data_IF_603247907859
#
_entry.id   IF_603247907859
#
_cell.length_a   1.000
_cell.length_b   1.000
_cell.length_c   1.000
_cell.angle_alpha   90.00
_cell.angle_beta   90.00
_cell.angle_gamma   90.00
#
_symmetry.space_group_name_H-M   'P 1'
#
loop_
_entity.id
_entity.type
_entity.pdbx_description
1 polymer ?
#
# COMPACT_ATOMS: atom_id res chain seq x y z
N UNK A 1 -5.20 19.81 -1.43
CA UNK A 1 -4.41 18.85 -0.75
C UNK A 1 -5.17 17.65 -0.87
N UNK A 2 -4.15 16.95 -2.14
CA UNK A 2 -4.56 15.77 -2.27
C UNK A 2 -3.85 14.56 -1.73
N UNK A 3 -4.26 13.47 -1.40
CA UNK A 3 -3.49 12.25 -0.69
C UNK A 3 -2.37 11.66 -1.87
N UNK A 4 -2.33 11.85 -3.34
CA UNK A 4 -1.55 11.73 -4.43
C UNK A 4 -0.66 12.75 -4.00
N UNK A 5 -0.50 13.71 -3.48
CA UNK A 5 0.21 14.53 -2.86
C UNK A 5 0.99 14.57 -1.77
N UNK A 6 0.30 14.02 -0.92
CA UNK A 6 0.59 13.75 0.61
C UNK A 6 1.41 12.47 0.71
N UNK A 7 1.60 11.60 -0.38
CA UNK A 7 2.22 10.05 -0.03
C UNK A 7 3.41 10.16 -0.75
N UNK A 8 4.38 9.85 -0.47
CA UNK A 8 5.50 9.54 -1.22
C UNK A 8 6.00 8.04 -1.00
N UNK A 9 7.10 6.75 -1.80
CA UNK A 9 7.70 6.21 -1.27
C UNK A 9 8.61 5.80 -0.17
N UNK A 10 9.26 7.18 -0.52
CA UNK A 10 10.42 7.95 0.51
C UNK A 10 9.85 8.05 2.21
N UNK A 11 8.87 8.20 2.02
CA UNK A 11 8.28 8.40 3.78
C UNK A 11 8.43 7.26 4.53
N UNK A 12 9.37 6.07 4.02
CA UNK A 12 8.79 4.77 4.69
C UNK A 12 10.18 4.00 4.55
N UNK A 13 10.29 3.42 5.79
CA UNK A 13 11.37 2.42 6.07
C UNK A 13 10.56 1.19 6.36
N UNK A 14 11.73 0.43 5.44
CA UNK A 14 10.97 -1.13 5.05
C UNK A 14 11.81 -2.42 6.13
N UNK A 15 11.89 -2.83 6.72
CA UNK A 15 12.36 -4.02 7.40
C UNK A 15 11.97 -5.24 7.69
N UNK A 16 12.27 -5.89 6.79
CA UNK A 16 12.00 -7.66 7.09
C UNK A 16 13.11 -8.43 7.91
N UNK A 17 12.20 -9.15 8.71
CA UNK A 17 13.19 -9.99 9.18
C UNK A 17 14.37 -9.48 10.56
N UNK A 18 14.42 -7.84 10.23
CA UNK A 18 15.40 -7.04 11.11
C UNK A 18 15.96 -6.58 10.15
N UNK A 19 16.32 -6.58 8.82
CA UNK A 19 16.84 -6.37 8.25
C UNK A 19 16.52 -5.58 6.92
N UNK A 20 17.54 -4.62 6.45
CA UNK A 20 16.44 -3.24 5.77
C UNK A 20 16.42 -3.82 4.44
N UNK A 21 15.36 -3.46 3.84
CA UNK A 21 14.29 -4.15 2.85
C UNK A 21 13.85 -3.20 1.97
N UNK A 22 12.92 -3.10 1.03
CA UNK A 22 12.43 -2.50 0.42
C UNK A 22 10.65 -2.56 -0.12
N UNK A 23 9.98 -1.94 -0.75
CA UNK A 23 8.62 -2.31 -0.81
C UNK A 23 8.37 -3.71 -1.67
N UNK A 24 9.60 -3.50 -2.96
CA UNK A 24 9.91 -4.78 -3.91
C UNK A 24 10.15 -6.04 -3.04
N UNK A 25 10.24 -5.86 -1.84
CA UNK A 25 10.57 -7.21 -1.19
C UNK A 25 9.23 -7.71 -0.04
N UNK A 26 8.30 -6.48 -0.14
CA UNK A 26 7.14 -6.70 0.81
C UNK A 26 6.30 -7.13 -0.46
N UNK A 27 6.08 -6.52 -2.11
CA UNK A 27 5.10 -6.86 -3.17
C UNK A 27 5.61 -6.79 -4.64
N UNK A 28 6.54 -8.25 -4.59
CA UNK A 28 7.38 -8.93 -5.69
C UNK A 28 6.36 -8.56 -7.16
N UNK A 29 7.33 -7.93 -7.79
CA UNK A 29 7.00 -7.83 -9.39
C UNK A 29 5.57 -7.09 -9.32
N UNK A 30 5.81 -5.96 -8.47
CA UNK A 30 4.47 -5.33 -8.66
C UNK A 30 4.77 -4.57 -10.00
N UNK A 31 2.56 -4.12 -10.66
CA UNK A 31 3.13 -3.57 -11.86
C UNK A 31 1.77 -2.85 -11.55
N UNK A 32 1.21 -2.16 -13.23
CA UNK A 32 0.21 -1.24 -13.14
C UNK A 32 -1.11 -2.11 -13.26
N UNK A 33 -1.66 -3.11 -13.48
CA UNK A 33 -2.45 -4.00 -13.26
C UNK A 33 -2.95 -4.86 -11.87
N UNK A 34 -1.90 -4.43 -11.19
CA UNK A 34 -2.12 -5.49 -9.86
C UNK A 34 -2.85 -4.72 -8.76
N UNK A 35 -3.37 -5.29 -8.22
CA UNK A 35 -4.73 -4.92 -7.19
C UNK A 35 -4.35 -5.33 -5.45
N UNK A 36 -4.44 -4.59 -4.55
CA UNK A 36 -4.61 -4.94 -3.19
C UNK A 36 -5.33 -5.23 -2.91
N UNK A 37 -5.53 -6.74 -1.71
CA UNK A 37 -6.64 -7.12 -1.11
C UNK A 37 -5.66 -7.63 0.30
N UNK A 38 -6.10 -7.40 1.57
CA UNK A 38 -6.22 -7.58 3.15
C UNK A 38 -7.37 -8.20 3.53
N UNK A 39 -6.57 -9.07 4.38
CA UNK A 39 -7.02 -9.95 5.52
C UNK A 39 -7.07 -9.45 6.91
N UNK A 40 -7.83 -9.22 7.54
CA UNK A 40 -8.35 -8.88 8.99
C UNK A 40 -8.69 -9.27 9.16
N UNK A 41 -8.02 -10.13 10.55
CA UNK A 41 -8.99 -11.45 10.92
C UNK A 41 -9.04 -11.35 12.84
N UNK A 42 -7.62 -10.56 13.16
CA UNK A 42 -7.97 -10.60 14.84
C UNK A 42 -7.98 -8.82 15.37
N UNK A 43 -8.38 -8.45 16.33
CA UNK A 43 -8.68 -7.41 17.07
C UNK A 43 -7.88 -7.02 16.83
N UNK A 44 -7.79 -5.25 16.27
CA UNK A 44 -7.06 -3.97 16.21
C UNK A 44 -6.28 -3.89 15.01
N UNK A 45 -6.05 -5.60 14.83
CA UNK A 45 -4.86 -5.95 12.91
C UNK A 45 -5.16 -4.58 11.89
N UNK A 46 -6.37 -4.44 12.10
CA UNK A 46 -6.61 -3.10 10.71
C UNK A 46 -5.84 -1.40 11.01
N UNK A 47 -5.23 -1.80 12.12
CA UNK A 47 -4.41 -0.43 12.73
C UNK A 47 -3.19 -0.68 12.74
N UNK A 48 -2.36 -2.19 12.24
CA UNK A 48 -0.91 -2.43 12.20
C UNK A 48 -1.47 -2.76 10.54
N UNK A 49 -2.17 -2.74 9.84
CA UNK A 49 -2.61 -2.84 8.50
C UNK A 49 -1.94 -1.52 7.54
N UNK A 50 -2.46 -0.55 8.37
CA UNK A 50 -2.32 0.80 8.00
C UNK A 50 -1.10 1.42 7.16
N UNK A 51 0.25 0.72 7.55
CA UNK A 51 1.47 1.13 6.90
C UNK A 51 1.12 0.29 5.28
N UNK A 52 0.94 -1.06 5.65
CA UNK A 52 0.55 -2.13 4.49
C UNK A 52 -0.03 -1.73 3.32
N UNK A 53 -1.14 -1.03 3.34
CA UNK A 53 -2.29 -0.46 2.88
C UNK A 53 -1.47 1.10 1.97
N UNK A 54 -1.11 1.82 2.85
CA UNK A 54 -0.02 2.77 2.66
C UNK A 54 0.77 2.62 1.62
N UNK A 55 1.63 1.75 1.64
CA UNK A 55 3.12 1.02 0.87
C UNK A 55 1.87 0.63 -0.30
N UNK A 56 0.99 -0.01 -0.37
CA UNK A 56 0.64 -0.62 -1.68
C UNK A 56 -0.16 0.70 -2.77
N UNK A 57 -0.46 1.80 -2.18
CA UNK A 57 -1.12 2.78 -2.45
C UNK A 57 0.39 3.43 -3.44
N UNK A 58 1.61 3.18 -3.02
CA UNK A 58 2.91 4.00 -3.41
C UNK A 58 3.53 2.73 -4.99
N UNK A 59 3.06 1.87 -4.35
CA UNK A 59 2.83 0.69 -5.62
C UNK A 59 2.57 1.02 -6.46
N UNK A 60 1.08 1.20 -6.22
CA UNK A 60 0.22 1.74 -7.40
C UNK A 60 0.23 3.05 -8.12
N UNK A 61 0.49 4.30 -7.73
CA UNK A 61 1.25 5.53 -7.82
C UNK A 61 2.75 5.19 -8.76
N UNK A 62 3.69 4.35 -7.93
CA UNK A 62 4.94 4.56 -9.00
C UNK A 62 4.84 3.88 -10.29
N UNK A 63 4.25 2.73 -10.41
CA UNK A 63 3.69 1.79 -11.66
C UNK A 63 3.82 2.54 -12.37
N UNK A 64 2.92 3.09 -12.41
CA UNK A 64 2.07 4.35 -13.44
C UNK A 64 2.31 5.60 -12.94
N UNK A 65 3.97 6.25 -13.09
CA UNK A 65 3.72 7.85 -12.39
C UNK A 65 3.29 9.30 -13.00
N UNK A 66 2.07 8.59 -13.78
CA UNK A 66 1.47 9.66 -14.44
C UNK A 66 0.10 9.89 -13.99
N UNK A 67 -0.40 8.69 -13.08
CA UNK A 67 -1.45 8.97 -12.54
C UNK A 67 -1.54 10.24 -11.33
N UNK A 68 -0.42 10.04 -11.22
CA UNK A 68 -0.12 11.92 -10.36
C UNK A 68 -0.45 12.95 -10.51
N UNK A 69 -0.75 13.16 -11.96
CA UNK A 69 -0.72 14.21 -13.09
C UNK A 69 -2.13 14.69 -14.33
N UNK A 70 -1.69 13.55 -14.41
CA UNK A 70 -3.13 13.86 -15.74
C UNK A 70 -4.45 13.49 -15.57
N UNK A 71 -4.79 12.99 -14.29
CA UNK A 71 -6.07 11.74 -13.83
C UNK A 71 -5.82 11.27 -12.38
N UNK A 72 -7.17 12.23 -11.79
CA UNK A 72 -6.72 11.89 -10.21
C UNK A 72 -7.50 10.49 -10.31
N UNK A 73 -7.15 9.41 -10.19
CA UNK A 73 -6.73 8.20 -10.52
C UNK A 73 -6.74 7.54 -9.04
N UNK A 74 -7.39 6.61 -8.30
CA UNK A 74 -7.03 6.30 -6.90
C UNK A 74 -7.42 4.48 -6.70
N UNK A 75 -6.21 4.06 -6.01
CA UNK A 75 -5.95 2.42 -6.46
C UNK A 75 -6.99 1.86 -5.15
N UNK A 76 -7.88 0.62 -6.50
CA UNK A 76 -8.90 0.16 -5.65
C UNK A 76 -8.00 -1.05 -4.20
N UNK A 77 -8.49 -0.84 -3.66
CA UNK A 77 -7.96 -1.03 -2.07
C UNK A 77 -9.06 -1.99 -1.35
N UNK A 78 -8.85 -3.55 -0.75
CA UNK A 78 -9.85 -3.97 -0.28
C UNK A 78 -9.38 -4.34 1.13
N UNK A 79 -10.08 -4.17 2.04
CA UNK A 79 -9.82 -4.44 3.73
C UNK A 79 -11.30 -5.54 4.10
N UNK A 80 -10.91 -6.79 4.11
CA UNK A 80 -11.69 -7.89 4.23
C UNK A 80 -11.78 -8.35 5.62
N UNK A 81 -12.59 -8.15 6.69
CA UNK A 81 -13.06 -7.95 8.32
C UNK A 81 -13.48 -9.57 8.10
N UNK A 82 -12.60 -10.41 8.82
CA UNK A 82 -13.32 -11.51 8.95
C UNK A 82 -13.32 -12.27 10.92
N UNK A 83 -14.55 -12.67 11.31
CA UNK A 83 -14.63 -12.56 12.59
C UNK A 83 -15.62 -11.53 13.29
N UNK A 84 -16.54 -12.06 14.07
CA UNK A 84 -16.86 -11.07 14.41
C UNK A 84 -16.79 -10.28 15.73
N UNK A 85 -15.53 -9.66 15.69
CA UNK A 85 -14.73 -8.80 17.06
C UNK A 85 -15.63 -7.44 16.66
#
# INVERSE_FOLDING_TARGET
MHVIDALSSDFYEVAISGQPGSLNDVFPDWNAHDRFAIIIYEPLAALGATHLIQSACMCFYDSKPIRRTERKVYPEMFAIHVGGW
#
